data_IF_641340865252
#
_entry.id   IF_641340865252
#
_cell.length_a   1.000
_cell.length_b   1.000
_cell.length_c   1.000
_cell.angle_alpha   90.00
_cell.angle_beta   90.00
_cell.angle_gamma   90.00
#
_symmetry.space_group_name_H-M   'P 1'
#
loop_
_entity.id
_entity.type
_entity.pdbx_description
1 polymer ?
#
# COMPACT_ATOMS: atom_id res chain seq x y z
N UNK A 1 -5.87 25.28 41.58
CA UNK A 1 -6.78 24.96 40.83
C UNK A 1 -7.66 24.31 40.57
N UNK A 2 -8.00 23.33 41.39
CA UNK A 2 -9.54 22.72 41.92
C UNK A 2 -10.32 24.12 41.82
N UNK A 3 -10.27 24.78 43.26
CA UNK A 3 -11.45 26.03 43.12
C UNK A 3 -11.55 26.90 42.14
N UNK A 4 -10.30 27.18 41.48
CA UNK A 4 -10.32 27.99 40.64
C UNK A 4 -10.46 27.48 39.21
N UNK A 5 -10.23 26.63 38.39
CA UNK A 5 -10.51 25.53 37.53
C UNK A 5 -11.62 24.37 37.67
N UNK A 6 -12.18 24.10 38.39
CA UNK A 6 -12.90 22.52 38.79
C UNK A 6 -12.27 21.25 38.15
N UNK A 7 -10.95 21.84 38.02
CA UNK A 7 -9.72 20.32 37.31
C UNK A 7 -8.70 20.77 38.35
N UNK A 8 -8.02 19.61 38.20
CA UNK A 8 -6.49 19.09 39.28
C UNK A 8 -5.92 19.00 38.48
N UNK A 9 -5.68 18.93 36.96
CA UNK A 9 -4.86 18.92 36.36
C UNK A 9 -5.84 19.77 34.67
N UNK A 10 -5.19 20.94 34.11
CA UNK A 10 -5.56 21.55 32.95
C UNK A 10 -6.01 20.34 31.51
N UNK A 11 -5.39 19.23 31.75
CA UNK A 11 -5.77 18.25 30.55
C UNK A 11 -7.02 17.66 30.91
N UNK A 12 -7.72 17.56 32.14
CA UNK A 12 -8.40 17.00 32.42
C UNK A 12 -9.95 17.64 31.85
N UNK A 13 -9.86 19.24 31.62
CA UNK A 13 -10.89 19.98 31.14
C UNK A 13 -11.53 19.91 29.88
N UNK A 14 -10.91 19.11 28.88
CA UNK A 14 -11.54 18.50 28.24
C UNK A 14 -12.88 17.21 28.30
N UNK A 15 -12.97 16.60 29.50
CA UNK A 15 -14.12 15.72 30.08
C UNK A 15 -14.61 16.38 31.19
N UNK A 16 -14.95 18.19 31.19
CA UNK A 16 -15.81 18.51 31.86
C UNK A 16 -16.65 19.24 31.34
N UNK A 17 -17.80 19.22 31.91
CA UNK A 17 -19.03 19.54 31.10
C UNK A 17 -19.59 19.23 29.71
N UNK A 18 -19.92 20.03 29.08
CA UNK A 18 -19.95 19.43 27.27
C UNK A 18 -19.18 19.40 26.24
N UNK A 19 -18.16 20.36 27.20
CA UNK A 19 -16.61 20.48 25.70
C UNK A 19 -16.45 19.10 25.25
N UNK A 20 -16.56 17.63 25.70
CA UNK A 20 -16.26 17.20 24.66
C UNK A 20 -17.16 16.37 23.41
N UNK A 21 -18.41 17.15 23.67
CA UNK A 21 -19.66 16.68 22.82
C UNK A 21 -20.13 17.99 21.93
N UNK A 22 -19.49 18.91 22.49
CA UNK A 22 -19.04 20.27 21.07
C UNK A 22 -17.74 20.57 20.49
N UNK A 23 -17.20 19.82 21.18
CA UNK A 23 -15.86 19.46 19.86
C UNK A 23 -16.12 18.45 18.88
N UNK A 24 -16.78 17.35 19.51
CA UNK A 24 -17.48 15.88 18.12
C UNK A 24 -18.02 16.95 17.53
N UNK A 25 -18.91 17.68 17.94
CA UNK A 25 -19.38 18.47 16.84
C UNK A 25 -19.12 19.33 15.86
N UNK A 26 -18.53 20.12 16.54
CA UNK A 26 -17.04 20.89 15.73
C UNK A 26 -16.14 20.16 14.63
N UNK A 27 -15.62 19.07 15.44
CA UNK A 27 -14.65 18.09 14.24
C UNK A 27 -15.54 17.80 12.72
N UNK A 28 -16.67 16.95 13.26
CA UNK A 28 -18.05 17.10 12.37
C UNK A 28 -17.98 18.27 11.21
N UNK A 29 -18.38 19.47 11.40
CA UNK A 29 -18.12 20.53 10.74
C UNK A 29 -16.93 20.95 10.11
N UNK A 30 -15.94 20.85 10.83
CA UNK A 30 -14.54 21.43 9.95
C UNK A 30 -14.14 20.31 8.79
N UNK A 31 -14.44 18.79 9.28
CA UNK A 31 -13.98 17.63 8.61
C UNK A 31 -15.57 17.20 7.54
N UNK A 32 -16.48 17.76 7.50
CA UNK A 32 -17.89 17.74 6.90
C UNK A 32 -17.26 17.48 5.35
N UNK A 33 -16.65 18.27 4.60
CA UNK A 33 -15.69 18.05 3.14
C UNK A 33 -15.14 16.83 3.11
N UNK A 34 -14.38 16.71 3.58
CA UNK A 34 -13.42 15.19 4.12
C UNK A 34 -14.34 14.27 4.17
N UNK A 35 -15.17 14.05 4.73
CA UNK A 35 -15.71 12.58 5.21
C UNK A 35 -16.50 12.39 3.87
N UNK A 36 -17.17 13.33 3.09
CA UNK A 36 -18.13 13.50 2.24
C UNK A 36 -17.47 12.52 1.14
N UNK A 37 -15.68 13.23 0.99
CA UNK A 37 -15.09 12.36 0.17
C UNK A 37 -14.76 10.63 0.38
N UNK A 38 -15.14 10.30 1.90
CA UNK A 38 -14.78 8.95 2.13
C UNK A 38 -16.13 8.55 2.56
N UNK A 39 -15.49 6.66 2.56
CA UNK A 39 -16.92 6.09 2.79
C UNK A 39 -17.69 5.76 4.08
N UNK A 40 -17.06 5.34 4.80
CA UNK A 40 -18.17 5.58 6.33
C UNK A 40 -19.07 6.55 6.66
N UNK A 41 -19.91 5.97 7.29
CA UNK A 41 -20.94 7.86 7.61
C UNK A 41 -21.22 7.33 9.09
N UNK A 42 -21.09 8.50 9.81
CA UNK A 42 -21.57 7.98 11.21
C UNK A 42 -20.24 8.55 12.07
N UNK A 43 -19.34 9.53 11.35
CA UNK A 43 -18.12 9.91 12.34
C UNK A 43 -18.40 10.45 13.74
N UNK A 44 -17.78 9.99 14.44
CA UNK A 44 -17.39 10.12 16.09
C UNK A 44 -15.89 10.41 16.25
N UNK A 45 -15.13 10.90 17.54
CA UNK A 45 -14.18 10.84 18.13
C UNK A 45 -13.89 9.52 18.96
N UNK A 46 -12.83 8.69 18.00
CA UNK A 46 -12.58 7.48 19.04
C UNK A 46 -11.94 7.55 20.19
N UNK A 47 -10.02 7.03 19.32
CA UNK A 47 -9.04 7.72 20.89
C UNK A 47 -8.84 8.82 20.82
N UNK A 48 -8.16 9.71 22.02
CA UNK A 48 -8.08 10.87 22.61
C UNK A 48 -7.03 10.97 23.14
N UNK A 49 -5.97 11.76 22.85
CA UNK A 49 -4.83 11.82 24.05
C UNK A 49 -4.65 13.49 24.25
N UNK A 50 -4.45 14.18 25.10
CA UNK A 50 -3.65 15.55 25.44
C UNK A 50 -2.59 15.51 25.81
N UNK A 51 -1.60 15.97 24.38
CA UNK A 51 -0.25 16.06 24.63
C UNK A 51 0.20 17.14 25.69
N UNK A 52 -0.23 18.10 25.69
CA UNK A 52 0.05 19.27 25.78
C UNK A 52 -1.02 20.19 26.49
N UNK A 53 -0.67 20.74 27.38
CA UNK A 53 -1.81 21.89 28.01
C UNK A 53 -1.09 22.86 28.14
N UNK A 54 -1.77 24.59 27.93
CA UNK A 54 -1.12 26.19 27.81
C UNK A 54 -2.14 26.89 28.58
N UNK A 55 -2.21 27.56 29.85
CA UNK A 55 -3.35 28.89 29.77
C UNK A 55 -2.22 29.91 29.88
N UNK A 56 -3.20 30.73 29.51
CA UNK A 56 -2.87 32.42 29.31
C UNK A 56 -3.79 33.22 30.16
N UNK A 57 -3.11 33.22 31.32
CA UNK A 57 -4.22 33.74 32.32
C UNK A 57 -4.13 35.21 32.32
N UNK A 58 -3.63 35.69 31.08
CA UNK A 58 -4.35 37.75 30.88
C UNK A 58 -5.30 37.33 29.96
N UNK A 59 -5.82 36.42 29.11
CA UNK A 59 -6.91 36.00 28.34
C UNK A 59 -7.59 35.03 28.70
N UNK A 60 -7.73 34.38 29.67
CA UNK A 60 -8.49 33.59 30.17
C UNK A 60 -9.02 32.17 29.17
N UNK A 61 -7.95 31.87 28.41
CA UNK A 61 -7.38 30.82 27.34
C UNK A 61 -6.96 29.70 27.94
N UNK A 62 -7.17 28.54 27.30
CA UNK A 62 -6.79 27.28 27.94
C UNK A 62 -5.90 26.26 26.36
N UNK A 63 -5.18 26.79 26.19
CA UNK A 63 -5.18 25.85 24.90
C UNK A 63 -4.57 24.32 24.97
N UNK A 64 -5.25 23.14 24.77
CA UNK A 64 -4.59 22.00 24.45
C UNK A 64 -4.44 21.18 23.15
N UNK A 65 -3.21 21.15 23.08
CA UNK A 65 -2.50 20.12 22.06
C UNK A 65 -2.76 18.59 21.97
N UNK A 66 -3.82 18.28 21.12
CA UNK A 66 -4.18 16.85 21.05
C UNK A 66 -3.86 15.85 19.75
N UNK A 67 -4.07 14.58 20.45
CA UNK A 67 -3.89 13.55 19.15
C UNK A 67 -4.98 12.77 19.26
N UNK A 68 -5.98 13.00 17.67
CA UNK A 68 -7.27 12.26 17.84
C UNK A 68 -7.57 11.31 16.54
N UNK A 69 -8.03 10.39 16.84
CA UNK A 69 -8.33 9.61 16.27
C UNK A 69 -9.88 9.40 15.74
N UNK A 70 -10.63 9.72 14.74
CA UNK A 70 -11.94 10.56 14.40
C UNK A 70 -12.40 9.13 13.15
N UNK A 71 -13.05 8.44 13.64
CA UNK A 71 -13.65 7.25 13.08
C UNK A 71 -15.04 7.14 12.54
N UNK A 72 -14.89 6.87 11.59
CA UNK A 72 -16.48 6.16 10.92
C UNK A 72 -17.04 5.16 11.19
N UNK A 73 -18.43 4.77 11.25
CA UNK A 73 -18.85 3.31 10.85
C UNK A 73 -18.69 3.16 9.90
N UNK A 74 -18.40 1.59 9.55
CA UNK A 74 -18.60 1.32 8.42
C UNK A 74 -19.64 0.79 7.81
N UNK A 75 -19.97 0.61 6.90
CA UNK A 75 -21.19 -0.23 6.12
C UNK A 75 -21.01 -1.29 6.30
N UNK A 76 -21.52 -2.33 6.58
CA UNK A 76 -21.54 -3.88 6.54
C UNK A 76 -21.36 -4.61 5.29
N UNK A 77 -21.96 -4.02 4.19
CA UNK A 77 -22.35 -4.52 2.51
C UNK A 77 -20.89 -3.83 1.90
N UNK A 78 -20.34 -2.95 2.28
CA UNK A 78 -18.86 -2.62 1.45
C UNK A 78 -17.48 -2.30 2.17
N UNK A 79 -17.09 -3.39 1.24
CA UNK A 79 -15.70 -4.49 1.99
C UNK A 79 -14.44 -3.41 1.19
N UNK A 80 -14.10 -2.53 2.51
CA UNK A 80 -12.46 -1.99 2.93
C UNK A 80 -13.09 -0.07 2.76
N UNK A 81 -12.49 0.67 3.56
CA UNK A 81 -12.07 1.96 3.58
C UNK A 81 -11.33 2.13 4.73
N UNK A 82 -10.77 3.13 4.93
CA UNK A 82 -10.15 4.42 5.51
C UNK A 82 -11.25 4.44 6.83
N UNK A 83 -10.70 3.85 8.42
CA UNK A 83 -11.43 3.63 9.18
C UNK A 83 -11.86 5.36 9.75
N UNK A 84 -10.75 6.24 9.43
CA UNK A 84 -10.79 7.46 10.09
C UNK A 84 -9.14 8.61 9.81
N UNK A 85 -9.64 9.55 10.60
CA UNK A 85 -8.79 10.77 10.12
C UNK A 85 -7.65 10.68 11.55
N UNK A 86 -6.68 10.33 11.56
CA UNK A 86 -5.62 11.01 12.62
C UNK A 86 -5.12 12.30 12.41
N UNK A 87 -5.44 13.23 13.54
CA UNK A 87 -5.51 14.45 14.18
C UNK A 87 -4.66 15.17 14.44
N UNK A 88 -4.05 15.96 14.45
CA UNK A 88 -3.03 16.83 15.30
C UNK A 88 -4.00 18.21 15.25
N UNK A 89 -4.43 18.32 16.52
CA UNK A 89 -5.35 19.87 16.74
C UNK A 89 -5.11 20.09 17.96
N UNK A 90 -5.18 21.91 18.05
CA UNK A 90 -5.13 22.58 19.32
C UNK A 90 -6.37 23.27 19.28
N UNK A 91 -6.91 22.83 20.31
CA UNK A 91 -8.28 23.22 21.41
C UNK A 91 -8.37 24.33 22.44
N UNK A 92 -8.97 24.77 21.62
CA UNK A 92 -8.85 26.37 22.63
C UNK A 92 -10.09 25.86 23.25
N UNK A 93 -10.09 26.15 25.19
CA UNK A 93 -11.17 26.02 26.17
C UNK A 93 -11.25 27.24 26.69
N UNK A 94 -12.55 28.18 27.15
CA UNK A 94 -12.24 28.74 27.78
C UNK A 94 -13.31 29.29 28.66
N UNK A 95 -13.23 29.20 30.03
CA UNK A 95 -14.00 29.12 31.45
C UNK A 95 -14.88 30.34 31.78
N UNK A 96 -16.46 30.54 31.79
CA UNK A 96 -17.30 31.02 32.03
C UNK A 96 -18.39 30.84 33.03
N UNK A 97 -18.38 31.65 33.90
CA UNK A 97 -19.69 30.79 34.79
C UNK A 97 -19.65 29.61 35.16
N UNK A 98 -18.10 29.32 36.07
CA UNK A 98 -17.91 28.18 36.16
C UNK A 98 -17.88 27.38 35.35
N UNK A 99 -18.39 27.32 34.31
CA UNK A 99 -17.92 25.92 32.94
C UNK A 99 -17.25 26.59 32.18
N UNK A 100 -16.70 25.16 31.65
CA UNK A 100 -15.76 24.77 30.39
C UNK A 100 -16.18 25.24 29.32
N UNK A 101 -15.98 25.66 28.25
CA UNK A 101 -16.67 25.78 26.89
C UNK A 101 -15.53 25.86 25.48
N UNK A 102 -15.97 25.44 24.57
CA UNK A 102 -14.82 25.74 23.18
C UNK A 102 -14.92 27.28 23.13
N UNK A 103 -13.63 27.95 22.66
CA UNK A 103 -13.55 29.38 22.18
C UNK A 103 -14.02 29.43 21.04
N UNK A 104 -14.54 30.61 20.56
CA UNK A 104 -14.54 31.15 19.56
C UNK A 104 -13.98 30.71 18.13
N UNK A 105 -12.65 30.18 17.93
CA UNK A 105 -11.59 29.07 17.49
C UNK A 105 -11.38 28.15 18.32
N UNK A 106 -12.23 27.71 18.61
CA UNK A 106 -11.73 26.05 19.22
C UNK A 106 -11.19 25.10 18.73
N UNK A 107 -11.26 24.66 17.51
CA UNK A 107 -10.75 24.18 17.08
C UNK A 107 -9.73 24.34 16.30
N UNK A 108 -7.86 24.01 15.99
CA UNK A 108 -7.11 24.00 15.09
C UNK A 108 -7.07 22.63 14.35
N UNK A 109 -7.12 22.43 13.51
CA UNK A 109 -6.32 20.85 12.79
C UNK A 109 -4.70 21.68 12.50
N UNK A 110 -3.99 21.12 12.90
CA UNK A 110 -2.66 21.13 12.91
C UNK A 110 -1.89 20.46 11.28
N UNK A 111 -2.26 18.89 11.79
CA UNK A 111 -2.80 18.64 10.26
C UNK A 111 -3.47 17.23 10.66
N UNK A 112 -3.61 16.24 9.14
CA UNK A 112 -4.73 15.77 9.49
C UNK A 112 -4.23 14.50 8.49
N UNK A 113 -3.66 13.82 8.52
CA UNK A 113 -3.26 12.10 8.09
C UNK A 113 -4.41 11.18 8.11
N UNK A 114 -4.99 11.06 6.34
CA UNK A 114 -5.92 9.79 6.25
C UNK A 114 -5.34 8.59 6.66
N UNK A 115 -5.75 7.64 7.08
CA UNK A 115 -5.56 6.41 7.49
C UNK A 115 -4.52 5.51 6.42
N UNK A 116 -4.93 5.91 5.22
CA UNK A 116 -4.26 4.63 4.51
C UNK A 116 -2.49 5.63 3.96
N UNK A 117 -2.48 6.77 4.43
CA UNK A 117 -0.71 7.41 4.84
C UNK A 117 -0.50 7.20 5.82
N UNK A 118 -0.81 6.97 7.33
CA UNK A 118 -0.49 6.39 8.53
C UNK A 118 0.63 5.01 8.52
N UNK A 119 0.63 4.40 7.56
CA UNK A 119 1.84 3.30 7.78
C UNK A 119 2.27 3.90 6.72
N UNK A 120 3.58 4.64 7.74
CA UNK A 120 5.00 4.58 7.19
C UNK A 120 5.88 3.89 8.10
N UNK A 121 6.70 2.61 7.12
CA UNK A 121 7.44 1.93 7.45
C UNK A 121 8.59 2.70 7.74
N UNK A 122 9.26 2.29 9.50
CA UNK A 122 10.34 2.83 9.78
C UNK A 122 11.66 2.98 8.98
N UNK A 123 12.10 4.13 9.26
CA UNK A 123 13.22 4.41 8.14
C UNK A 123 14.77 2.99 8.75
N UNK A 124 14.87 2.11 7.98
CA UNK A 124 16.25 0.60 8.05
C UNK A 124 16.93 1.16 7.62
N UNK A 125 18.21 0.93 8.31
CA UNK A 125 19.77 0.98 8.06
C UNK A 125 20.02 0.12 7.03
N UNK A 126 21.07 1.43 6.23
CA UNK A 126 21.96 0.26 5.12
C UNK A 126 22.65 -1.12 5.84
N UNK A 127 21.95 -2.15 5.21
CA UNK A 127 22.61 -3.47 5.22
C UNK A 127 21.90 -3.66 3.86
N UNK A 128 22.90 -4.69 3.24
CA UNK A 128 22.66 -5.25 2.00
C UNK A 128 21.91 -6.02 1.75
N UNK A 129 20.37 -6.20 2.13
CA UNK A 129 18.92 -7.28 1.62
C UNK A 129 18.23 -6.42 1.02
N UNK A 130 17.22 -7.62 0.28
CA UNK A 130 16.35 -6.91 -0.64
C UNK A 130 15.21 -5.82 -0.16
N UNK A 131 14.67 -4.91 -1.01
CA UNK A 131 14.56 -3.59 -0.48
C UNK A 131 12.89 -3.84 0.09
N UNK A 132 11.87 -5.32 -0.09
CA UNK A 132 10.88 -5.25 0.57
C UNK A 132 11.22 -6.15 1.39
N UNK A 133 12.09 -7.22 1.36
CA UNK A 133 12.55 -8.41 2.54
C UNK A 133 12.05 -8.02 3.36
N UNK A 134 13.19 -7.26 3.97
CA UNK A 134 13.23 -6.89 5.05
C UNK A 134 11.97 -6.11 6.15
N UNK A 135 10.90 -6.08 5.30
CA UNK A 135 9.98 -5.32 5.58
C UNK A 135 8.84 -6.48 6.76
N UNK A 136 9.38 -7.98 5.76
CA UNK A 136 8.14 -8.97 6.33
C UNK A 136 9.29 -9.87 7.68
N UNK A 137 8.56 -10.36 8.30
CA UNK A 137 9.02 -11.32 9.54
C UNK A 137 9.26 -12.76 8.84
N UNK A 138 10.33 -13.38 9.15
CA UNK A 138 11.84 -13.87 8.32
C UNK A 138 10.17 -15.00 7.59
N UNK A 139 10.34 -15.65 6.78
CA UNK A 139 9.81 -16.81 6.06
C UNK A 139 10.39 -18.31 6.12
N UNK A 140 9.07 -18.84 6.47
CA UNK A 140 9.74 -20.51 6.32
C UNK A 140 10.44 -20.60 4.96
N UNK A 141 11.34 -21.24 5.16
CA UNK A 141 12.17 -21.69 4.00
C UNK A 141 11.58 -23.18 3.40
N UNK A 142 11.84 -22.95 2.16
CA UNK A 142 11.56 -24.80 1.58
C UNK A 142 11.32 -25.72 2.12
N UNK A 143 11.05 -27.18 2.05
CA UNK A 143 11.46 -28.15 2.72
C UNK A 143 12.89 -28.76 2.12
N UNK A 144 13.48 -29.07 3.11
CA UNK A 144 14.87 -30.00 2.53
C UNK A 144 14.70 -31.61 2.20
N UNK A 145 14.79 -32.21 0.83
CA UNK A 145 14.78 -33.63 0.86
C UNK A 145 15.85 -34.52 0.19
N UNK A 146 15.80 -35.37 0.81
CA UNK A 146 17.18 -36.63 0.35
C UNK A 146 16.78 -37.12 -0.95
N UNK A 147 17.67 -36.76 -2.17
CA UNK A 147 17.52 -37.88 -3.09
C UNK A 147 17.79 -38.96 -2.98
N UNK A 148 17.76 -40.03 -4.35
CA UNK A 148 17.68 -41.24 -4.50
C UNK A 148 18.96 -42.13 -4.03
N UNK A 149 20.01 -40.68 -4.20
CA UNK A 149 21.98 -40.73 -3.64
C UNK A 149 22.19 -40.37 -2.35
N UNK A 150 20.71 -39.83 -1.37
CA UNK A 150 21.56 -39.89 -0.23
C UNK A 150 21.19 -37.80 -0.21
N UNK A 151 21.78 -37.62 -1.13
CA UNK A 151 22.31 -36.02 -1.04
C UNK A 151 20.97 -34.94 -0.91
N UNK A 152 21.40 -34.28 0.20
CA UNK A 152 19.64 -33.19 0.21
C UNK A 152 19.86 -32.51 -1.02
N UNK A 153 18.23 -31.88 -1.26
CA UNK A 153 18.20 -31.47 -2.66
C UNK A 153 17.06 -30.42 -1.64
N UNK A 154 17.78 -28.94 -1.80
CA UNK A 154 16.77 -27.88 -0.96
C UNK A 154 16.14 -27.44 -2.22
N UNK A 155 14.50 -27.03 -1.43
CA UNK A 155 13.53 -26.72 -2.42
C UNK A 155 12.84 -27.62 -3.49
N UNK A 156 12.86 -29.14 -3.11
CA UNK A 156 12.67 -29.82 -4.02
C UNK A 156 11.65 -30.00 -5.09
N UNK A 157 10.33 -29.00 -4.50
CA UNK A 157 9.27 -28.59 -5.33
C UNK A 157 9.31 -27.16 -6.11
N UNK A 158 10.71 -26.63 -6.23
CA UNK A 158 10.74 -25.39 -6.97
C UNK A 158 9.66 -24.19 -6.60
N UNK A 159 10.03 -24.33 -5.56
CA UNK A 159 8.83 -23.16 -4.89
C UNK A 159 9.23 -21.76 -5.38
N UNK A 160 8.81 -20.98 -5.73
CA UNK A 160 9.37 -19.38 -5.75
C UNK A 160 9.13 -18.83 -4.70
N UNK A 161 10.93 -18.77 -4.14
CA UNK A 161 10.89 -18.14 -3.00
C UNK A 161 11.43 -16.54 -2.92
N UNK A 162 11.90 -16.24 -3.85
CA UNK A 162 11.55 -14.81 -4.27
C UNK A 162 11.12 -14.46 -5.48
N UNK A 163 9.92 -13.65 -4.39
CA UNK A 163 8.70 -13.62 -5.18
C UNK A 163 8.66 -11.96 -6.01
N UNK A 164 8.91 -11.21 -7.00
CA UNK A 164 8.78 -10.25 -7.51
C UNK A 164 7.82 -9.14 -7.59
N UNK A 165 7.76 -7.96 -6.92
CA UNK A 165 6.92 -7.22 -6.43
C UNK A 165 6.65 -6.42 -8.12
N UNK A 166 7.83 -5.73 -8.70
CA UNK A 166 8.09 -5.59 -10.17
C UNK A 166 9.04 -6.58 -10.82
N UNK A 167 8.36 -7.45 -11.71
CA UNK A 167 8.80 -8.76 -12.41
C UNK A 167 10.57 -8.10 -13.15
N UNK A 168 10.91 -8.85 -13.16
CA UNK A 168 12.42 -9.24 -13.65
C UNK A 168 12.59 -8.87 -14.87
N UNK A 169 11.55 -9.54 -15.89
CA UNK A 169 11.29 -9.24 -17.22
C UNK A 169 11.24 -7.48 -17.86
N UNK A 170 10.26 -7.11 -16.49
CA UNK A 170 9.69 -5.35 -16.75
C UNK A 170 11.74 -5.00 -16.64
N UNK A 171 12.04 -5.15 -15.52
CA UNK A 171 13.10 -4.43 -14.70
C UNK A 171 13.77 -4.54 -15.35
N UNK A 172 14.33 -5.47 -16.29
CA UNK A 172 15.23 -5.56 -17.56
C UNK A 172 15.21 -4.23 -18.64
N UNK A 173 14.67 -3.61 -18.82
CA UNK A 173 13.77 -2.61 -19.70
C UNK A 173 14.71 -1.48 -19.33
N UNK A 174 14.84 -1.54 -17.76
CA UNK A 174 15.67 -0.22 -17.62
C UNK A 174 17.54 -0.53 -17.49
N UNK A 175 17.58 -1.34 -17.62
CA UNK A 175 19.20 -1.89 -17.93
C UNK A 175 20.40 -0.74 -18.55
N UNK A 176 19.48 0.06 -19.92
CA UNK A 176 20.41 0.48 -20.81
C UNK A 176 21.54 -0.18 -21.34
N UNK A 177 21.50 -1.62 -21.43
CA UNK A 177 22.61 -2.48 -21.78
C UNK A 177 23.97 -2.99 -20.53
N UNK A 178 23.49 -2.38 -19.23
CA UNK A 178 24.04 -3.43 -18.12
C UNK A 178 23.56 -4.17 -17.20
N UNK A 179 24.43 -5.08 -16.45
CA UNK A 179 23.77 -6.00 -15.72
C UNK A 179 22.59 -5.00 -14.22
N UNK A 180 23.32 -3.90 -14.05
CA UNK A 180 22.67 -3.55 -12.75
C UNK A 180 21.66 -2.57 -12.94
N UNK A 181 20.76 -2.16 -11.97
CA UNK A 181 20.00 -0.80 -12.01
C UNK A 181 20.55 -0.05 -11.29
N UNK A 182 20.41 1.34 -11.51
CA UNK A 182 20.01 2.19 -10.59
C UNK A 182 18.95 2.48 -10.18
N UNK A 183 18.46 2.23 -8.63
CA UNK A 183 17.50 2.66 -8.11
C UNK A 183 17.81 3.63 -7.08
N UNK A 184 17.13 4.98 -6.56
CA UNK A 184 17.04 5.84 -6.24
C UNK A 184 16.41 5.68 -4.99
N UNK A 185 16.53 6.00 -3.65
CA UNK A 185 15.88 6.34 -2.51
C UNK A 185 15.30 7.17 -2.31
N UNK A 186 13.95 7.34 -2.27
CA UNK A 186 12.96 8.79 -2.64
C UNK A 186 13.53 9.53 -1.45
N UNK A 187 13.68 9.33 -0.03
CA UNK A 187 14.34 10.27 0.85
C UNK A 187 15.59 10.31 1.18
N UNK A 188 16.74 9.77 0.47
CA UNK A 188 18.08 10.37 0.86
C UNK A 188 18.53 11.23 -0.70
N UNK A 189 17.81 10.46 -1.97
CA UNK A 189 18.29 11.07 -3.24
C UNK A 189 19.54 9.94 -3.31
N UNK A 190 19.63 9.20 -2.20
CA UNK A 190 21.16 8.44 -3.05
C UNK A 190 20.60 7.04 -4.15
N UNK A 191 21.58 6.54 -4.92
CA UNK A 191 21.71 5.66 -5.63
C UNK A 191 22.29 4.44 -4.74
N UNK A 192 21.49 3.61 -5.23
CA UNK A 192 21.61 1.93 -4.96
C UNK A 192 21.48 0.74 -6.51
N UNK A 193 23.09 0.71 -6.64
CA UNK A 193 22.83 -0.49 -7.50
C UNK A 193 22.89 -1.53 -7.49
N UNK A 194 21.61 -2.24 -8.47
CA UNK A 194 21.42 -3.80 -8.43
C UNK A 194 20.89 -4.67 -9.72
N UNK A 195 21.24 -5.71 -9.35
CA UNK A 195 20.95 -6.74 -10.25
C UNK A 195 19.13 -6.97 -10.23
N UNK A 196 18.39 -6.83 -11.14
CA UNK A 196 17.05 -7.26 -11.32
C UNK A 196 16.63 -8.40 -10.80
N UNK A 197 17.16 -9.43 -10.77
CA UNK A 197 16.96 -10.86 -9.97
C UNK A 197 16.86 -10.59 -7.90
N UNK A 198 17.33 -9.60 -7.76
CA UNK A 198 17.31 -8.66 -6.31
C UNK A 198 16.72 -7.87 -6.35
N UNK A 199 16.05 -7.22 -7.16
CA UNK A 199 15.21 -5.97 -7.40
C UNK A 199 13.96 -6.09 -6.76
N UNK A 200 13.68 -5.66 -5.81
CA UNK A 200 11.61 -5.37 -5.67
C UNK A 200 11.24 -6.72 -5.53
N UNK A 201 11.93 -7.52 -4.20
CA UNK A 201 11.53 -8.64 -3.95
C UNK A 201 10.72 -8.83 -2.73
N UNK A 202 9.95 -9.59 -2.62
CA UNK A 202 9.83 -10.14 -0.99
C UNK A 202 9.97 -11.71 -1.17
N UNK A 203 9.69 -12.24 -0.04
CA UNK A 203 10.05 -13.27 0.30
C UNK A 203 8.58 -14.18 1.12
N UNK A 204 8.41 -15.52 -0.36
CA UNK A 204 6.91 -15.99 -0.37
C UNK A 204 5.81 -15.63 0.32
N UNK A 205 5.51 -14.12 0.16
CA UNK A 205 4.43 -13.32 0.73
C UNK A 205 2.94 -14.13 0.44
N UNK A 206 2.93 -14.86 -1.20
CA UNK A 206 1.69 -15.53 -1.61
C UNK A 206 2.05 -16.82 -1.89
N UNK A 207 0.92 -17.58 -1.77
CA UNK A 207 1.04 -19.05 -2.50
C UNK A 207 1.52 -19.06 -4.26
N UNK A 208 2.20 -20.24 -4.08
CA UNK A 208 2.52 -20.92 -5.38
C UNK A 208 1.27 -20.71 -6.49
N UNK A 209 0.54 -21.22 -6.38
CA UNK A 209 -0.98 -21.40 -6.89
C UNK A 209 -1.36 -19.65 -7.82
N UNK A 210 -1.10 -18.50 -6.71
CA UNK A 210 -1.18 -17.55 -6.57
C UNK A 210 0.36 -16.79 -7.99
N UNK A 211 1.24 -17.43 -7.59
CA UNK A 211 2.55 -17.06 -8.44
C UNK A 211 2.48 -17.04 -10.00
N UNK A 212 1.99 -18.74 -10.18
CA UNK A 212 1.80 -19.39 -11.19
C UNK A 212 0.64 -19.21 -12.44
N UNK A 213 -0.13 -19.02 -11.38
CA UNK A 213 -1.68 -19.08 -12.06
C UNK A 213 -1.93 -17.66 -12.41
N UNK A 214 -2.11 -17.00 -11.12
CA UNK A 214 -2.31 -14.97 -11.30
C UNK A 214 -1.42 -14.41 -12.26
N UNK A 215 -0.09 -14.71 -11.24
CA UNK A 215 1.13 -13.39 -11.58
C UNK A 215 1.54 -13.92 -12.55
N UNK A 216 1.98 -15.22 -12.84
CA UNK A 216 3.19 -15.24 -14.12
C UNK A 216 2.43 -15.54 -15.34
N UNK A 217 0.94 -15.83 -15.49
CA UNK A 217 0.26 -15.49 -16.51
C UNK A 217 -0.41 -14.43 -16.95
N UNK A 218 -0.53 -13.46 -16.00
CA UNK A 218 -0.78 -11.80 -16.43
C UNK A 218 0.73 -11.35 -17.07
N UNK A 219 1.97 -11.59 -16.36
CA UNK A 219 3.09 -11.46 -16.48
C UNK A 219 3.61 -11.47 -18.12
N UNK A 220 3.08 -13.25 -18.26
CA UNK A 220 3.61 -13.59 -19.91
C UNK A 220 2.53 -12.78 -20.84
N UNK A 221 1.17 -12.53 -20.64
CA UNK A 221 0.27 -12.19 -21.51
C UNK A 221 0.92 -10.52 -21.57
N UNK A 222 1.11 -10.32 -21.03
CA UNK A 222 1.67 -8.43 -20.95
C UNK A 222 3.14 -8.57 -21.81
N UNK A 223 4.20 -9.25 -21.73
CA UNK A 223 5.04 -9.66 -22.82
C UNK A 223 4.49 -9.74 -23.72
N UNK A 224 3.73 -10.48 -24.05
CA UNK A 224 3.04 -11.12 -25.48
C UNK A 224 3.06 -9.91 -26.32
N UNK A 225 2.27 -9.05 -25.48
CA UNK A 225 1.89 -7.79 -26.21
C UNK A 225 2.51 -6.90 -26.09
N UNK A 226 3.70 -6.50 -25.62
CA UNK A 226 4.55 -5.70 -25.86
C UNK A 226 5.75 -6.15 -26.77
N UNK A 227 5.66 -7.48 -27.46
CA UNK A 227 6.56 -8.03 -28.59
C UNK A 227 5.45 -7.67 -29.29
N UNK A 228 4.09 -8.17 -29.77
CA UNK A 228 3.05 -7.65 -30.73
C UNK A 228 3.13 -6.21 -31.16
N UNK A 229 3.47 -5.61 -30.12
CA UNK A 229 3.84 -4.11 -29.98
C UNK A 229 4.74 -3.33 -31.03
N UNK A 230 6.00 -4.25 -30.49
CA UNK A 230 7.33 -4.13 -31.01
C UNK A 230 6.99 -4.30 -32.61
N UNK A 231 6.67 -5.15 -33.15
CA UNK A 231 6.09 -5.96 -34.60
C UNK A 231 5.44 -5.30 -35.73
N UNK A 232 4.12 -4.67 -34.20
CA UNK A 232 2.71 -4.08 -36.01
C UNK A 232 3.37 -2.55 -35.20
N UNK A 233 3.92 -2.14 -33.88
CA UNK A 233 3.96 -1.04 -33.59
C UNK A 233 2.25 -0.45 -33.29
N UNK A 234 1.17 -1.61 -32.83
CA UNK A 234 -0.40 -1.30 -32.17
C UNK A 234 -0.18 -1.99 -30.80
N UNK A 235 -0.68 -2.00 -29.65
CA UNK A 235 -1.51 -2.23 -29.15
C UNK A 235 -2.70 -3.08 -29.27
N UNK A 236 -2.50 -4.64 -29.12
CA UNK A 236 -4.03 -4.92 -29.60
C UNK A 236 -5.33 -4.91 -28.01
N UNK A 237 -6.19 -4.44 -28.43
CA UNK A 237 -7.38 -4.44 -27.22
C UNK A 237 -7.58 -5.67 -27.12
N UNK A 238 -6.76 -5.80 -25.69
CA UNK A 238 -7.01 -6.90 -24.77
C UNK A 238 -6.86 -6.51 -23.44
N UNK A 239 -7.18 -7.33 -22.58
CA UNK A 239 -7.26 -7.17 -21.19
C UNK A 239 -6.21 -6.89 -20.29
N UNK A 240 -5.12 -7.74 -21.30
CA UNK A 240 -3.29 -7.86 -20.74
C UNK A 240 -2.96 -6.74 -19.85
N UNK A 241 -2.55 -5.54 -20.73
CA UNK A 241 -2.37 -4.48 -20.17
C UNK A 241 -2.85 -3.97 -18.60
N UNK A 242 -4.16 -3.77 -19.08
CA UNK A 242 -5.42 -3.62 -17.95
C UNK A 242 -4.97 -4.30 -16.53
N UNK A 243 -5.16 -5.95 -16.69
CA UNK A 243 -4.75 -6.90 -15.88
C UNK A 243 -3.23 -6.90 -15.51
N UNK A 244 -2.16 -6.26 -16.15
CA UNK A 244 -0.80 -6.04 -15.74
C UNK A 244 -0.55 -5.00 -14.99
N UNK A 245 -1.15 -3.96 -15.19
CA UNK A 245 -1.23 -2.47 -14.33
C UNK A 245 -1.98 -2.71 -12.65
N UNK A 246 -3.14 -3.88 -12.81
CA UNK A 246 -4.11 -3.79 -11.59
C UNK A 246 -3.00 -4.46 -11.04
N UNK A 247 -2.40 -5.88 -11.13
CA UNK A 247 -1.08 -6.77 -11.11
C UNK A 247 -0.36 -6.04 -10.22
N UNK A 248 0.39 -4.99 -10.98
CA UNK A 248 1.75 -4.47 -10.33
C UNK A 248 0.83 -4.04 -9.41
N UNK A 249 -0.13 -2.47 -9.32
CA UNK A 249 -0.86 -2.38 -7.96
C UNK A 249 -1.06 -2.79 -6.91
N UNK A 250 -1.92 -4.39 -6.83
CA UNK A 250 -1.80 -5.14 -6.12
C UNK A 250 -0.59 -6.11 -5.40
N UNK A 251 0.50 -6.35 -6.24
CA UNK A 251 1.63 -6.56 -5.53
C UNK A 251 2.29 -5.76 -4.26
N UNK A 252 2.15 -4.16 -4.98
CA UNK A 252 2.58 -3.66 -4.06
C UNK A 252 2.19 -2.77 -3.19
N UNK A 253 0.78 -3.03 -3.27
CA UNK A 253 -0.19 -2.44 -2.15
C UNK A 253 0.50 -3.63 -0.94
N UNK A 254 0.30 -5.29 -1.45
CA UNK A 254 0.35 -6.05 -0.24
C UNK A 254 1.55 -6.53 0.31
N UNK A 255 2.83 -5.81 -0.56
CA UNK A 255 4.24 -6.04 -0.10
C UNK A 255 4.52 -4.73 0.69
N UNK A 256 3.51 -3.54 0.95
CA UNK A 256 3.91 -2.97 1.55
C UNK A 256 3.01 -2.79 3.29
N UNK A 257 2.28 -3.98 2.89
CA UNK A 257 1.92 -3.92 4.39
C UNK A 257 2.49 -5.28 5.34
N UNK A 258 2.17 -5.24 6.44
CA UNK A 258 2.57 -6.47 7.65
C UNK A 258 2.19 -7.80 7.16
N UNK A 259 3.31 -8.94 7.12
CA UNK A 259 2.65 -9.86 6.95
C UNK A 259 1.69 -10.94 8.09
N UNK A 260 0.29 -10.92 7.71
CA UNK A 260 -0.69 -11.46 8.53
C UNK A 260 0.13 -13.31 9.47
N UNK A 261 1.24 -12.59 10.19
CA UNK A 261 1.70 -13.73 10.78
C UNK A 261 1.97 -13.55 12.52
N UNK A 262 0.32 -14.03 13.09
CA UNK A 262 -0.16 -13.95 13.91
C UNK A 262 -0.01 -15.24 15.06
N UNK A 263 0.00 -15.21 15.87
CA UNK A 263 -0.11 -16.34 17.07
C UNK A 263 -1.64 -16.46 17.12
N UNK A 264 -1.90 -17.83 16.83
CA UNK A 264 -3.31 -18.30 16.61
C UNK A 264 -3.70 -18.18 18.67
N UNK A 265 -4.65 -17.57 18.99
CA UNK A 265 -5.52 -17.43 20.00
C UNK A 265 -6.30 -18.85 19.90
N UNK A 266 -6.45 -20.24 19.78
CA UNK A 266 -7.24 -20.99 19.50
C UNK A 266 -6.43 -22.30 19.77
N UNK A 267 -7.41 -23.19 20.73
CA UNK A 267 -6.06 -24.04 20.95
C UNK A 267 -5.81 -24.90 19.58
N UNK A 268 -4.49 -25.84 19.96
CA UNK A 268 -4.00 -26.25 18.56
C UNK A 268 -4.73 -27.69 18.68
N UNK A 269 -4.87 -27.74 16.76
CA UNK A 269 -5.74 -28.94 17.16
C UNK A 269 -4.97 -30.26 17.02
N UNK A 270 -5.81 -31.37 17.20
CA UNK A 270 -5.43 -32.50 17.52
C UNK A 270 -5.00 -33.65 16.40
N UNK A 271 -4.52 -32.54 15.29
CA UNK A 271 -3.73 -32.80 14.02
C UNK A 271 -3.53 -31.52 12.77
N UNK A 272 -2.53 -31.66 12.71
CA UNK A 272 -2.33 -30.88 11.42
C UNK A 272 -1.04 -31.45 10.90
N UNK A 273 -1.30 -30.94 9.71
CA UNK A 273 -0.39 -31.30 8.61
C UNK A 273 0.85 -30.88 8.40
N UNK A 274 1.77 -31.52 8.24
CA UNK A 274 2.81 -31.07 8.04
C UNK A 274 3.77 -30.06 6.76
N UNK A 275 4.41 -29.31 7.14
CA UNK A 275 5.00 -28.65 6.29
C UNK A 275 5.22 -29.32 4.73
N UNK A 276 5.84 -30.96 4.83
CA UNK A 276 5.94 -31.27 3.18
C UNK A 276 4.40 -31.52 2.78
N UNK A 277 3.93 -32.08 3.56
CA UNK A 277 2.53 -31.60 3.15
C UNK A 277 1.69 -30.52 2.43
N UNK A 278 1.64 -29.65 3.20
CA UNK A 278 1.20 -28.08 2.76
C UNK A 278 2.06 -27.65 1.57
N UNK A 279 3.70 -27.77 1.47
CA UNK A 279 4.39 -27.57 0.13
C UNK A 279 3.77 -28.47 -1.16
N UNK A 280 3.23 -29.65 -0.72
CA UNK A 280 2.98 -30.65 -1.66
C UNK A 280 1.36 -30.10 -2.13
N UNK A 281 0.45 -29.72 -1.26
CA UNK A 281 -0.97 -29.69 -1.49
C UNK A 281 -0.80 -27.68 -2.64
N UNK A 282 -0.08 -27.27 -1.75
CA UNK A 282 0.17 -25.83 -2.48
C UNK A 282 0.95 -26.06 -4.31
N UNK A 283 1.86 -27.10 -4.55
CA UNK A 283 1.95 -27.47 -5.83
C UNK A 283 1.16 -28.23 -6.23
N UNK A 284 0.24 -28.80 -6.08
CA UNK A 284 -0.81 -29.72 -6.71
C UNK A 284 -1.62 -29.19 -7.33
N UNK A 285 -2.24 -27.60 -6.07
CA UNK A 285 -3.24 -27.08 -6.78
C UNK A 285 -3.12 -25.44 -7.50
N UNK A 286 -1.58 -25.51 -8.37
CA UNK A 286 -1.10 -24.35 -9.24
C UNK A 286 -1.97 -24.50 -10.15
N UNK A 287 -2.77 -25.81 -10.38
CA UNK A 287 -3.47 -25.49 -12.21
C UNK A 287 -4.75 -25.65 -11.40
N UNK A 288 -5.37 -25.69 -10.67
CA UNK A 288 -6.64 -26.15 -10.04
C UNK A 288 -7.54 -24.26 -10.16
N UNK A 289 -8.72 -24.79 -10.56
CA UNK A 289 -9.81 -23.91 -10.72
C UNK A 289 -10.60 -24.18 -9.32
N UNK A 290 -10.71 -24.50 -8.45
CA UNK A 290 -11.38 -24.69 -7.21
C UNK A 290 -10.26 -25.14 -6.23
N UNK A 291 -9.54 -24.53 -4.64
CA UNK A 291 -8.65 -24.71 -4.14
C UNK A 291 -9.14 -24.91 -2.95
N UNK A 292 -8.56 -26.04 -2.67
CA UNK A 292 -9.10 -26.87 -1.31
C UNK A 292 -7.80 -26.23 -0.12
N UNK A 293 -8.46 -25.62 0.77
CA UNK A 293 -7.35 -24.71 1.57
C UNK A 293 -7.35 -25.42 3.02
N UNK A 294 -5.88 -26.14 3.13
CA UNK A 294 -5.74 -27.00 4.69
C UNK A 294 -4.47 -25.97 4.74
N UNK A 295 -4.82 -25.07 5.73
CA UNK A 295 -4.24 -24.67 6.14
C UNK A 295 -3.45 -24.58 7.81
N UNK A 296 -4.10 -25.66 8.25
CA UNK A 296 -4.00 -25.83 10.29
C UNK A 296 -2.35 -26.01 10.64
N UNK A 297 -2.06 -25.55 11.48
CA UNK A 297 -0.93 -25.90 11.94
C UNK A 297 0.33 -25.19 11.51
N UNK A 298 0.50 -24.27 10.58
CA UNK A 298 1.23 -23.61 9.62
C UNK A 298 0.81 -22.18 9.74
N UNK A 299 1.11 -21.35 10.58
CA UNK A 299 0.94 -20.04 10.52
C UNK A 299 1.64 -18.98 9.52
N UNK A 300 2.45 -19.70 8.69
CA UNK A 300 3.31 -19.23 7.45
C UNK A 300 2.61 -19.47 6.27
N UNK A 301 2.12 -20.79 6.43
CA UNK A 301 1.04 -21.25 4.70
C UNK A 301 0.01 -20.25 5.43
N UNK A 302 -0.60 -20.28 6.38
CA UNK A 302 -2.13 -19.71 6.53
C UNK A 302 -1.78 -17.91 5.66
N UNK A 303 -0.72 -17.96 6.35
CA UNK A 303 -0.63 -16.05 6.03
C UNK A 303 -0.55 -15.88 4.71
N UNK A 304 0.36 -17.07 3.98
CA UNK A 304 0.47 -17.00 2.48
C UNK A 304 -0.68 -16.94 2.11
N UNK A 305 -1.84 -18.17 1.95
CA UNK A 305 -3.10 -18.20 1.91
C UNK A 305 -3.88 -16.81 1.95
N UNK A 306 -4.21 -16.15 3.13
CA UNK A 306 -5.22 -14.77 3.49
C UNK A 306 -4.60 -14.02 2.22
N UNK A 307 -3.08 -13.67 2.19
CA UNK A 307 -2.68 -12.57 1.31
C UNK A 307 -2.88 -12.76 0.13
N UNK A 308 -2.70 -13.97 -0.73
CA UNK A 308 -3.04 -14.96 -1.85
C UNK A 308 -5.13 -14.42 -1.96
N UNK A 309 -5.42 -14.35 -1.34
CA UNK A 309 -7.07 -14.50 -1.12
C UNK A 309 -7.38 -12.94 -1.23
N UNK A 310 -6.60 -11.88 -0.54
CA UNK A 310 -6.77 -10.70 -0.92
C UNK A 310 -6.26 -9.90 -2.10
N UNK A 311 -5.40 -10.50 -2.38
CA UNK A 311 -4.50 -10.33 -3.36
C UNK A 311 -5.24 -10.11 -5.09
N UNK A 312 -5.71 -11.69 -5.12
CA UNK A 312 -7.00 -11.97 -6.10
C UNK A 312 -7.83 -11.64 -5.96
N UNK A 313 -8.60 -11.06 -5.14
CA UNK A 313 -9.33 -10.15 -4.74
C UNK A 313 -9.50 -8.62 -4.75
N UNK A 314 -8.22 -8.15 -4.78
CA UNK A 314 -8.17 -7.10 -5.11
C UNK A 314 -7.80 -7.15 -6.57
N UNK A 315 -7.02 -7.51 -7.12
CA UNK A 315 -6.95 -8.22 -8.74
C UNK A 315 -8.26 -8.13 -9.64
N UNK A 316 -9.25 -8.90 -8.96
CA UNK A 316 -10.17 -9.26 -9.97
C UNK A 316 -11.48 -8.39 -9.98
N UNK A 317 -11.82 -6.95 -8.73
CA UNK A 317 -11.82 -6.19 -8.75
C UNK A 317 -11.75 -4.86 -9.43
N UNK A 318 -10.24 -4.79 -9.39
CA UNK A 318 -9.42 -3.92 -9.79
C UNK A 318 -9.69 -3.81 -11.54
N UNK A 319 -9.23 -4.88 -11.98
CA UNK A 319 -9.26 -5.16 -13.84
C UNK A 319 -11.24 -5.00 -14.00
N UNK A 320 -11.96 -5.01 -13.10
CA UNK A 320 -13.55 -4.88 -13.71
C UNK A 320 -13.51 -3.27 -13.96
N UNK A 321 -13.54 -2.64 -12.86
CA UNK A 321 -13.17 -1.24 -12.34
C UNK A 321 -12.90 -0.33 -13.17
N UNK A 322 -11.17 -0.82 -14.30
CA UNK A 322 -10.71 -0.15 -15.50
C UNK A 322 -11.22 -1.48 -16.47
N UNK A 323 -11.91 -2.32 -16.35
CA UNK A 323 -11.91 -2.69 -18.12
C UNK A 323 -12.02 -2.27 -19.14
N UNK A 324 -12.68 -1.13 -19.48
CA UNK A 324 -12.86 -0.26 -20.54
C UNK A 324 -11.79 0.47 -20.66
N UNK A 325 -10.60 0.57 -19.92
CA UNK A 325 -9.63 1.18 -20.38
C UNK A 325 -8.62 0.98 -22.09
N UNK A 326 -8.40 1.94 -22.75
CA UNK A 326 -8.11 2.24 -23.84
C UNK A 326 -6.86 2.22 -23.78
N UNK A 327 -5.42 1.43 -23.84
CA UNK A 327 -3.96 1.90 -23.53
C UNK A 327 -3.47 2.58 -24.97
N UNK A 328 -2.82 3.24 -24.99
CA UNK A 328 -2.27 4.17 -25.81
C UNK A 328 -0.99 3.87 -25.90
N UNK A 329 0.44 4.39 -26.80
CA UNK A 329 1.55 4.28 -26.67
C UNK A 329 2.37 6.07 -26.41
N UNK A 330 2.56 6.33 -25.82
CA UNK A 330 3.53 7.39 -25.83
C UNK A 330 5.11 7.52 -25.42
N UNK A 331 5.53 7.45 -26.42
CA UNK A 331 7.40 7.59 -26.73
C UNK A 331 7.97 9.22 -26.96
N UNK A 332 9.06 9.11 -26.35
CA UNK A 332 9.98 10.62 -26.41
C UNK A 332 11.15 10.34 -26.60
N UNK A 333 11.35 11.08 -27.90
CA UNK A 333 13.13 10.66 -28.12
C UNK A 333 14.00 11.23 -27.05
N UNK A 334 13.76 12.21 -25.98
CA UNK A 334 14.47 13.32 -25.25
C UNK A 334 14.65 12.57 -24.29
N UNK A 335 13.56 13.21 -22.92
CA UNK A 335 13.80 12.94 -21.57
C UNK A 335 13.39 11.40 -21.56
N UNK A 336 13.81 10.70 -20.45
CA UNK A 336 13.76 9.39 -20.10
C UNK A 336 12.82 9.27 -18.35
N UNK A 337 11.97 8.04 -19.36
CA UNK A 337 10.93 8.02 -17.97
C UNK A 337 11.35 7.17 -16.83
N UNK A 338 10.86 7.56 -15.72
CA UNK A 338 10.93 7.09 -14.25
C UNK A 338 10.27 5.47 -14.22
N UNK A 339 10.69 4.55 -13.68
CA UNK A 339 9.92 3.87 -12.89
C UNK A 339 9.69 3.45 -11.80
N UNK A 340 8.00 3.73 -11.22
CA UNK A 340 8.23 4.20 -9.64
C UNK A 340 8.18 2.31 -9.11
N UNK A 341 8.18 2.58 -7.69
CA UNK A 341 8.66 1.14 -7.03
C UNK A 341 6.99 0.63 -6.64
N UNK A 342 5.79 1.26 -7.20
CA UNK A 342 4.65 0.83 -6.82
C UNK A 342 3.91 1.93 -7.93
N UNK A 343 2.63 0.96 -8.50
CA UNK A 343 1.98 1.57 -9.12
C UNK A 343 0.42 2.02 -8.50
N UNK A 344 0.62 1.55 -6.83
CA UNK A 344 -0.84 1.69 -6.10
C UNK A 344 -1.71 2.72 -6.24
N UNK A 345 -0.84 3.81 -5.90
CA UNK A 345 -1.35 5.24 -6.33
C UNK A 345 -1.57 6.09 -7.36
N UNK A 346 -1.22 5.61 -8.36
CA UNK A 346 -1.70 5.59 -9.95
C UNK A 346 -3.46 4.75 -10.37
N UNK A 347 -3.09 3.89 -9.74
CA UNK A 347 -4.05 3.39 -10.08
C UNK A 347 -5.49 3.43 -8.96
N UNK A 348 -5.22 3.92 -7.76
CA UNK A 348 -6.38 4.98 -6.43
C UNK A 348 -6.67 6.17 -7.30
N UNK A 349 -5.71 6.75 -7.77
CA UNK A 349 -5.90 7.95 -8.07
C UNK A 349 -6.60 8.22 -9.78
N UNK A 350 -6.85 7.02 -10.31
CA UNK A 350 -7.39 6.99 -11.36
C UNK A 350 -6.22 7.24 -12.88
N UNK A 351 -4.73 7.91 -12.31
CA UNK A 351 -3.79 8.04 -12.98
C UNK A 351 -3.47 7.21 -14.19
N UNK A 352 -4.21 6.73 -14.73
CA UNK A 352 -3.62 5.24 -15.74
C UNK A 352 -2.57 5.58 -16.38
N UNK A 353 -1.44 5.27 -16.14
CA UNK A 353 -0.04 5.12 -16.70
C UNK A 353 0.95 4.14 -16.38
N UNK A 354 1.51 3.35 -17.34
CA UNK A 354 2.20 2.51 -17.21
C UNK A 354 3.38 2.72 -17.96
N UNK A 355 4.68 2.96 -17.28
CA UNK A 355 5.83 3.05 -17.56
C UNK A 355 6.45 1.80 -17.62
N UNK A 356 6.44 1.67 -19.26
CA UNK A 356 7.27 0.31 -19.90
C UNK A 356 8.66 0.25 -20.26
N UNK A 357 9.54 1.07 -20.23
CA UNK A 357 10.64 1.37 -20.71
C UNK A 357 10.94 2.66 -20.41
N UNK A 358 12.11 3.11 -20.17
CA UNK A 358 12.74 4.64 -20.16
C UNK A 358 12.12 5.88 -21.29
N UNK A 359 11.90 4.85 -22.42
CA UNK A 359 11.39 5.81 -23.80
C UNK A 359 9.87 5.85 -23.65
N UNK A 360 8.97 4.75 -22.95
CA UNK A 360 7.87 4.26 -23.86
C UNK A 360 6.64 4.67 -22.24
N UNK A 361 5.92 4.90 -22.20
CA UNK A 361 4.59 5.02 -21.16
C UNK A 361 3.25 4.69 -22.06
N UNK A 362 2.45 3.49 -21.68
CA UNK A 362 1.32 3.20 -21.75
C UNK A 362 0.47 4.27 -20.98
N UNK A 363 -0.27 4.85 -21.49
CA UNK A 363 -1.20 6.12 -21.24
C UNK A 363 -2.76 5.61 -21.45
N UNK A 364 -3.98 5.44 -20.56
CA UNK A 364 -5.70 5.75 -21.07
C UNK A 364 -5.61 6.73 -22.31
N UNK A 365 -6.48 6.38 -22.98
CA UNK A 365 -6.57 6.82 -24.00
C UNK A 365 -7.34 8.79 -23.94
N UNK A 366 -7.98 8.43 -22.57
CA UNK A 366 -8.57 9.88 -21.80
C UNK A 366 -7.73 10.57 -21.12
N UNK A 367 -7.20 10.13 -20.47
CA UNK A 367 -6.01 10.36 -19.80
C UNK A 367 -4.86 11.02 -20.78
N UNK A 368 -4.57 10.54 -21.90
CA UNK A 368 -3.40 10.62 -23.00
C UNK A 368 -4.26 11.98 -23.32
N UNK A 369 -5.64 12.25 -23.58
CA UNK A 369 -6.34 13.25 -24.57
C UNK A 369 -6.21 14.60 -23.54
N UNK A 370 -6.88 14.61 -22.21
CA UNK A 370 -6.85 15.48 -21.37
C UNK A 370 -5.46 15.87 -21.08
N UNK A 371 -4.11 15.61 -20.74
CA UNK A 371 -2.90 15.44 -20.63
C UNK A 371 -2.45 16.20 -21.62
N UNK A 372 -2.93 16.13 -23.25
CA UNK A 372 -2.68 17.09 -24.08
C UNK A 372 -3.38 18.23 -24.12
N UNK A 373 -4.76 18.32 -23.88
CA UNK A 373 -5.46 19.70 -23.66
C UNK A 373 -4.96 20.39 -22.88
N UNK A 374 -4.45 20.01 -21.34
CA UNK A 374 -4.05 21.00 -20.50
C UNK A 374 -2.56 21.57 -20.94
N UNK A 375 -2.09 21.06 -21.68
CA UNK A 375 -0.94 21.23 -22.16
C UNK A 375 0.50 20.59 -21.43
N UNK A 376 -0.26 19.55 -20.61
CA UNK A 376 0.52 18.86 -19.24
C UNK A 376 1.53 17.17 -20.24
N UNK A 377 0.76 16.62 -21.22
CA UNK A 377 1.80 15.60 -21.98
C UNK A 377 3.02 16.16 -22.05
N UNK A 378 4.22 16.05 -21.16
CA UNK A 378 5.32 15.93 -21.27
C UNK A 378 5.77 15.24 -20.22
N UNK A 379 7.52 14.13 -20.99
CA UNK A 379 7.86 13.57 -19.72
C UNK A 379 8.51 13.98 -18.27
N UNK A 380 8.39 15.39 -18.13
CA UNK A 380 8.63 16.18 -16.69
C UNK A 380 7.66 16.04 -16.03
N UNK A 381 6.11 15.86 -16.32
CA UNK A 381 5.08 15.81 -15.57
C UNK A 381 5.18 14.44 -15.72
N UNK A 382 4.88 13.77 -16.27
CA UNK A 382 4.76 11.73 -16.17
C UNK A 382 5.46 11.51 -15.04
N UNK A 383 7.13 12.03 -15.31
CA UNK A 383 7.90 11.67 -14.23
C UNK A 383 7.53 12.60 -12.67
N UNK A 384 7.00 13.26 -12.52
CA UNK A 384 6.70 14.05 -11.29
C UNK A 384 6.00 12.83 -10.39
N UNK A 385 4.84 12.49 -11.36
CA UNK A 385 3.49 11.71 -11.51
C UNK A 385 3.99 10.49 -10.78
N UNK A 386 4.73 9.94 -11.30
CA UNK A 386 5.70 8.75 -10.90
C UNK A 386 5.97 9.08 -9.95
N UNK A 387 7.00 10.03 -9.34
CA UNK A 387 7.83 9.84 -8.15
C UNK A 387 6.98 10.20 -6.96
N UNK A 388 6.13 11.10 -7.34
CA UNK A 388 4.94 11.23 -6.67
C UNK A 388 4.48 10.18 -6.03
N UNK A 389 4.04 8.82 -6.92
CA UNK A 389 3.64 7.57 -6.81
C UNK A 389 4.30 6.50 -5.94
N UNK A 390 5.29 6.70 -6.23
CA UNK A 390 6.56 5.96 -5.44
C UNK A 390 6.50 5.55 -3.95
N UNK A 391 6.54 4.70 -3.54
CA UNK A 391 6.79 4.65 -1.85
C UNK A 391 8.03 5.03 -1.16
N UNK A 392 8.82 4.40 -1.75
CA UNK A 392 10.47 4.64 -1.07
C UNK A 392 11.08 4.87 -2.38
N UNK A 393 11.40 4.03 -3.19
CA UNK A 393 12.21 3.59 -4.59
C UNK A 393 11.49 4.50 -5.76
N UNK A 394 12.29 4.56 -6.68
CA UNK A 394 12.27 4.68 -8.18
C UNK A 394 13.58 4.31 -8.71
N UNK A 395 13.52 3.72 -10.17
CA UNK A 395 14.37 3.14 -10.84
C UNK A 395 14.74 4.46 -11.94
N UNK A 396 15.53 4.94 -11.89
CA UNK A 396 16.34 5.92 -12.87
C UNK A 396 16.93 5.06 -14.13
N UNK A 397 16.31 5.76 -15.40
CA UNK A 397 17.47 5.09 -16.59
C UNK A 397 18.90 6.13 -16.06
N UNK A 398 18.97 5.12 -17.10
CA UNK A 398 20.63 5.16 -17.40
C UNK A 398 20.69 5.68 -18.73
#
# INVERSE_FOLDING_TARGET
>A
MLAAFGVRDFKDAIHKDDVFSELDQELKQVLSRAMDETNPGQFSIGDCQVQSASYIEATGVLTLGMSITYEGQQDPYRVYYARGFFLQAAIQLIRRDAKWSLGKDGVAIVSSDPEITAHRPAPLTNETGNMYQKNHSPHEKPIENLNEDGKRVKNPNDITVNQHVIPQKHLKQWLGGEDLLTIIDKSSGEPLNRAPKNSFVVARLWDQPAEQGMIKTNEDNYQQQLTIFAETGSIARSPWITEYFVMLAARAYFAAKERPLYDSIMEPPTWAPSQAELEKDEVEHVHDTVRILRVAGNPHAAARTVVSMALTSFFIRGRELIKDTVWVPFSTPGEKFILPDSNAALFEQRFLALPVSPELVLLDEKLLANLQEAGQLTPEYLNKRFLESSVRYYVAPK
#
